data_IF_838996852400
#
_entry.id   IF_838996852400
#
_cell.length_a   1.000
_cell.length_b   1.000
_cell.length_c   1.000
_cell.angle_alpha   90.00
_cell.angle_beta   90.00
_cell.angle_gamma   90.00
#
_symmetry.space_group_name_H-M   'P 1'
#
loop_
_entity.id
_entity.type
_entity.pdbx_description
1 polymer ?
#
# COMPACT_ATOMS: atom_id res chain seq x y z
N UNK A 1 6.61 -1.63 11.36
CA UNK A 1 6.63 -3.00 10.33
C UNK A 1 6.68 -4.20 10.86
N UNK A 2 5.93 -5.32 11.00
CA UNK A 2 6.57 -6.73 10.67
C UNK A 2 6.80 -7.04 9.35
N UNK A 3 7.80 -7.04 8.96
CA UNK A 3 8.42 -7.75 7.47
C UNK A 3 7.83 -9.24 7.02
N UNK A 4 8.05 -10.17 7.44
CA UNK A 4 7.99 -11.70 7.44
C UNK A 4 5.80 -11.95 7.44
N UNK A 5 5.79 -10.95 8.67
CA UNK A 5 4.31 -11.04 8.29
C UNK A 5 3.52 -10.17 7.26
N UNK A 6 3.90 -9.03 6.82
CA UNK A 6 3.81 -8.43 5.84
C UNK A 6 3.56 -9.31 4.25
N UNK A 7 5.06 -9.80 3.99
CA UNK A 7 4.94 -10.61 3.03
C UNK A 7 3.97 -11.61 2.87
N UNK A 8 3.65 -12.68 3.79
CA UNK A 8 3.00 -13.63 4.47
C UNK A 8 1.51 -13.27 3.88
N UNK A 9 1.24 -11.82 3.88
CA UNK A 9 -0.02 -11.33 3.81
C UNK A 9 -0.56 -11.19 2.29
N UNK A 10 0.36 -10.99 1.82
CA UNK A 10 0.73 -10.49 0.21
C UNK A 10 0.58 -11.89 -0.60
N UNK A 11 1.25 -12.67 0.33
CA UNK A 11 1.83 -13.91 -0.75
C UNK A 11 -0.45 -14.65 -0.66
N UNK A 12 -0.73 -14.27 0.94
CA UNK A 12 -1.84 -14.92 1.06
C UNK A 12 -2.94 -14.22 0.01
N UNK A 13 -2.97 -12.87 -0.37
CA UNK A 13 -3.63 -12.10 -1.25
C UNK A 13 -3.56 -12.84 -2.60
N UNK A 14 -2.16 -12.75 -2.79
CA UNK A 14 -1.78 -13.19 -4.37
C UNK A 14 -2.74 -14.63 -4.67
N UNK A 15 -3.00 -15.48 -3.44
CA UNK A 15 -3.31 -17.19 -3.73
C UNK A 15 -4.98 -16.77 -3.37
N UNK A 16 -5.71 -15.44 -3.17
CA UNK A 16 -6.45 -14.90 -2.96
C UNK A 16 -7.45 -15.26 -4.56
N UNK A 17 -8.54 -15.97 -4.54
CA UNK A 17 -9.09 -15.13 -6.35
C UNK A 17 -10.03 -14.10 -5.85
N UNK A 18 -10.19 -12.79 -7.12
CA UNK A 18 -10.63 -11.77 -6.70
C UNK A 18 -11.93 -11.94 -6.86
N UNK A 19 -12.91 -12.68 -7.00
CA UNK A 19 -14.36 -13.28 -6.97
C UNK A 19 -14.73 -13.62 -5.72
N UNK A 20 -13.48 -13.98 -5.05
CA UNK A 20 -13.84 -14.16 -3.30
C UNK A 20 -13.32 -12.65 -2.64
N UNK A 21 -14.62 -11.96 -2.79
CA UNK A 21 -14.39 -10.36 -1.92
C UNK A 21 -14.13 -10.47 -0.57
N UNK A 22 -15.06 -11.60 0.21
CA UNK A 22 -14.47 -11.43 1.52
C UNK A 22 -12.74 -11.70 2.04
N UNK A 23 -12.64 -12.45 1.30
CA UNK A 23 -11.02 -13.26 1.63
C UNK A 23 -10.21 -12.15 1.16
N UNK A 24 -10.77 -11.34 0.02
CA UNK A 24 -9.93 -10.56 -1.00
C UNK A 24 -9.93 -9.06 0.10
N UNK A 25 -11.04 -8.70 1.38
CA UNK A 25 -11.02 -7.80 1.88
C UNK A 25 -10.27 -7.94 3.43
N UNK A 26 -10.21 -9.12 3.52
CA UNK A 26 -9.44 -9.43 4.68
C UNK A 26 -8.11 -9.58 4.57
N UNK A 27 -7.43 -9.91 3.49
CA UNK A 27 -6.09 -9.51 3.17
C UNK A 27 -5.63 -8.03 3.32
N UNK A 28 -6.50 -7.27 2.69
CA UNK A 28 -5.91 -6.05 2.50
C UNK A 28 -6.28 -5.14 3.94
N UNK A 29 -7.12 -5.82 4.73
CA UNK A 29 -7.13 -5.27 6.37
C UNK A 29 -6.33 -5.58 6.96
N UNK A 30 -5.49 -6.93 6.44
CA UNK A 30 -4.39 -7.56 7.44
C UNK A 30 -3.52 -6.35 6.95
N UNK A 31 -3.32 -6.14 5.84
CA UNK A 31 -1.95 -5.86 5.03
C UNK A 31 -1.37 -4.23 5.75
N UNK A 32 -3.20 -4.06 6.04
CA UNK A 32 -3.29 -2.17 6.71
C UNK A 32 -2.76 -2.00 7.67
N UNK A 33 -3.36 -3.43 8.86
CA UNK A 33 -2.45 -3.51 10.01
C UNK A 33 -1.30 -3.62 10.53
N UNK A 34 -0.51 -3.79 8.94
CA UNK A 34 0.14 -4.52 9.49
C UNK A 34 1.65 -3.05 8.98
N UNK A 35 0.99 -2.50 7.54
CA UNK A 35 1.81 -1.59 7.51
C UNK A 35 1.62 -0.26 8.40
N UNK A 36 0.30 -0.39 9.09
CA UNK A 36 0.10 1.01 9.82
C UNK A 36 0.71 0.87 11.17
N UNK A 37 1.03 -0.41 11.87
CA UNK A 37 1.53 -0.45 12.90
C UNK A 37 2.77 0.42 13.41
N UNK A 38 3.63 0.22 12.63
CA UNK A 38 4.73 1.00 12.69
C UNK A 38 5.44 1.95 11.61
N UNK A 39 5.02 3.03 11.08
CA UNK A 39 4.76 3.96 9.85
C UNK A 39 6.12 3.99 9.73
N UNK A 40 7.09 4.69 10.94
CA UNK A 40 8.66 5.18 10.61
C UNK A 40 8.99 4.09 9.75
N UNK A 41 9.13 2.25 9.99
CA UNK A 41 9.63 1.28 10.29
C UNK A 41 9.14 1.24 9.01
N UNK A 42 7.87 1.06 8.33
CA UNK A 42 6.88 0.86 6.74
C UNK A 42 7.88 2.02 5.81
N UNK A 43 7.97 3.14 6.37
CA UNK A 43 8.56 4.14 4.79
C UNK A 43 10.17 3.29 5.09
N UNK A 44 10.99 3.20 5.79
CA UNK A 44 12.33 2.40 5.75
C UNK A 44 12.10 1.18 5.23
N UNK A 45 11.22 0.31 4.92
CA UNK A 45 10.92 -0.78 4.06
C UNK A 45 10.97 -0.19 2.75
N UNK A 46 9.99 0.66 2.37
CA UNK A 46 9.28 1.44 1.39
C UNK A 46 10.49 1.43 0.51
N UNK A 47 11.35 2.66 1.39
CA UNK A 47 13.06 3.15 0.38
C UNK A 47 13.73 2.45 0.27
N UNK A 48 13.87 1.46 0.93
CA UNK A 48 15.13 0.54 0.86
C UNK A 48 15.03 -0.89 0.35
N UNK A 49 14.02 -1.52 0.59
CA UNK A 49 13.71 -3.75 0.70
C UNK A 49 12.85 -3.78 -0.28
N UNK A 50 11.63 -2.73 -0.44
CA UNK A 50 10.34 -3.33 -1.43
C UNK A 50 10.92 -3.34 -2.87
N UNK A 51 10.29 -4.49 -3.14
CA UNK A 51 10.57 -4.94 -4.39
C UNK A 51 9.29 -4.60 -5.36
N UNK A 52 9.24 -4.73 -6.72
CA UNK A 52 8.28 -4.24 -7.28
C UNK A 52 7.03 -5.07 -7.17
N UNK A 53 7.11 -6.06 -7.30
CA UNK A 53 5.65 -6.92 -6.56
C UNK A 53 4.77 -6.69 -5.43
N UNK A 54 5.87 -6.28 -4.71
CA UNK A 54 5.12 -5.83 -3.00
C UNK A 54 5.00 -4.29 -3.47
N UNK A 55 5.53 -3.69 -4.02
CA UNK A 55 4.85 -1.96 -4.72
C UNK A 55 3.46 -1.94 -5.24
N UNK A 56 3.47 -3.12 -6.27
CA UNK A 56 2.31 -3.36 -7.33
C UNK A 56 1.12 -3.87 -6.15
N UNK A 57 1.32 -4.43 -5.41
CA UNK A 57 0.26 -5.17 -4.58
C UNK A 57 -0.39 -4.19 -3.18
N UNK A 58 0.64 -3.25 -2.63
CA UNK A 58 0.48 -2.21 -2.05
C UNK A 58 -0.59 -0.86 -2.62
N UNK A 59 -0.75 -1.11 -4.07
CA UNK A 59 -1.83 0.02 -4.31
C UNK A 59 -3.31 -0.20 -4.35
N UNK A 60 -3.49 -1.65 -4.35
CA UNK A 60 -4.76 -1.77 -3.87
C UNK A 60 -5.25 -1.14 -2.72
N UNK A 61 -4.19 -0.68 -1.78
CA UNK A 61 -4.98 -0.27 -0.09
C UNK A 61 -4.98 0.94 0.22
N UNK A 62 -3.36 1.93 -0.85
CA UNK A 62 -2.76 2.83 -0.25
C UNK A 62 -3.40 3.93 0.19
N UNK A 63 -4.62 3.91 -0.39
CA UNK A 63 -5.90 4.96 0.06
C UNK A 63 -6.72 4.71 1.16
N UNK A 64 -6.54 3.81 1.45
CA UNK A 64 -7.19 3.43 3.06
C UNK A 64 -5.90 3.02 4.48
N UNK A 65 -4.71 2.84 3.28
CA UNK A 65 -3.66 3.30 4.51
C UNK A 65 -3.61 4.72 4.70
N UNK A 66 -3.81 5.93 3.71
CA UNK A 66 -3.11 7.12 3.97
C UNK A 66 -4.96 7.86 4.55
N UNK A 67 -6.07 7.22 4.88
CA UNK A 67 -6.69 7.47 5.92
C UNK A 67 -6.47 6.56 7.09
N UNK A 68 -5.77 5.61 7.28
CA UNK A 68 -5.88 5.01 8.56
C UNK A 68 -4.56 5.83 9.63
N UNK A 69 -3.47 5.84 8.45
CA UNK A 69 -2.52 6.45 9.19
C UNK A 69 -2.11 7.79 9.10
N UNK A 70 -3.06 8.49 7.89
CA UNK A 70 -2.82 10.20 7.74
C UNK A 70 -1.78 10.52 7.67
N UNK A 71 -0.50 9.61 7.43
CA UNK A 71 1.31 9.98 6.75
C UNK A 71 1.40 10.51 5.84
N UNK A 72 1.46 11.76 5.63
CA UNK A 72 1.98 12.43 4.63
C UNK A 72 3.46 11.81 3.83
N UNK A 73 3.98 11.37 4.82
CA UNK A 73 5.73 10.87 4.36
C UNK A 73 5.40 9.45 3.68
N UNK A 74 4.34 8.80 4.53
CA UNK A 74 4.02 7.70 4.04
C UNK A 74 3.84 7.36 2.53
N UNK A 75 2.78 8.08 2.30
CA UNK A 75 1.96 8.23 0.94
C UNK A 75 2.97 9.00 -0.34
N UNK A 76 4.08 10.11 0.11
CA UNK A 76 4.73 10.61 -0.36
C UNK A 76 6.04 9.49 -0.52
N UNK A 77 6.25 8.41 0.15
CA UNK A 77 7.06 7.44 0.14
C UNK A 77 7.00 6.95 -1.06
N UNK A 78 5.88 6.20 -0.99
CA UNK A 78 5.07 5.77 -1.93
C UNK A 78 4.72 5.52 -3.19
N UNK A 79 4.72 7.10 -3.36
CA UNK A 79 4.41 7.89 -4.90
C UNK A 79 5.85 8.16 -5.65
N UNK A 80 7.27 8.36 -4.88
CA UNK A 80 8.21 8.34 -5.11
C UNK A 80 8.74 6.75 -5.58
N UNK A 81 8.17 5.74 -5.12
CA UNK A 81 8.54 4.22 -5.72
C UNK A 81 8.29 4.17 -7.43
N UNK A 82 6.96 4.78 -8.08
CA UNK A 82 6.80 5.49 -8.81
C UNK A 82 7.84 5.32 -9.99
N UNK A 83 8.61 6.58 -9.71
CA UNK A 83 9.98 6.72 -10.00
C UNK A 83 11.50 5.59 -10.43
N UNK A 84 11.17 4.70 -9.39
CA UNK A 84 12.01 3.38 -9.49
C UNK A 84 11.32 2.24 -9.96
N UNK A 85 9.59 2.05 -10.29
CA UNK A 85 8.89 1.07 -11.48
C UNK A 85 8.30 1.54 -11.52
N UNK A 86 8.96 2.12 -12.85
CA UNK A 86 7.80 3.28 -13.78
C UNK A 86 6.78 2.05 -14.95
N UNK A 87 7.08 1.09 -14.92
CA UNK A 87 6.68 -0.45 -15.57
C UNK A 87 5.65 -0.79 -14.85
N UNK A 88 5.56 -0.99 -13.78
CA UNK A 88 4.50 -0.97 -12.98
C UNK A 88 3.55 -0.05 -12.69
N UNK A 89 4.05 0.88 -12.66
CA UNK A 89 2.84 2.29 -12.03
C UNK A 89 2.26 2.72 -13.41
N UNK A 90 2.76 1.94 -14.26
CA UNK A 90 1.68 2.25 -15.69
C UNK A 90 0.93 0.92 -15.93
N UNK A 91 1.13 -0.43 -15.36
CA UNK A 91 0.21 -1.77 -15.44
C UNK A 91 -0.90 -1.19 -14.91
N UNK A 92 -0.48 -1.12 -13.50
CA UNK A 92 -1.41 -0.86 -12.66
C UNK A 92 -2.02 0.15 -12.03
N UNK A 93 -1.82 1.19 -12.91
CA UNK A 93 -2.59 2.64 -12.65
C UNK A 93 -2.47 3.14 -11.38
N UNK A 94 -1.05 3.08 -10.95
CA UNK A 94 -0.31 3.64 -9.63
C UNK A 94 -0.69 4.75 -9.04
N UNK A 95 -0.54 5.68 -10.41
CA UNK A 95 -0.52 7.23 -9.83
C UNK A 95 -1.68 7.59 -9.97
N UNK A 96 -2.95 6.89 -10.24
CA UNK A 96 -4.22 7.24 -10.07
C UNK A 96 -4.88 6.36 -8.33
N UNK A 97 -4.37 5.42 -7.87
CA UNK A 97 -4.12 5.07 -6.61
C UNK A 97 -3.59 5.98 -5.46
N UNK A 98 -2.50 7.00 -6.13
CA UNK A 98 -1.60 7.98 -5.14
C UNK A 98 -2.83 9.02 -4.76
N UNK A 99 -2.93 9.79 -6.21
CA UNK A 99 -4.26 10.69 -6.07
C UNK A 99 -5.57 10.40 -5.25
N UNK A 100 -5.61 9.01 -5.02
CA UNK A 100 -7.04 8.89 -4.10
C UNK A 100 -5.83 9.33 -2.79
N UNK A 101 -5.10 8.17 -2.35
CA UNK A 101 -4.70 8.73 -1.30
C UNK A 101 -4.33 9.79 -0.52
N UNK A 102 -3.60 10.73 -1.74
CA UNK A 102 -3.34 12.56 -1.39
C UNK A 102 -4.74 13.35 -1.47
N UNK A 103 -5.59 12.73 -2.29
CA UNK A 103 -7.12 13.44 -1.64
C UNK A 103 -7.89 13.15 -0.51
N UNK A 104 -7.43 11.61 0.23
CA UNK A 104 -8.19 11.47 1.52
C UNK A 104 -6.73 12.02 2.07
N UNK A 105 -6.02 12.27 2.05
CA UNK A 105 -5.17 13.08 3.41
C UNK A 105 -5.07 14.99 3.15
N UNK A 106 -6.04 14.97 2.16
CA UNK A 106 -6.83 16.82 2.13
C UNK A 106 -7.72 16.57 2.71
N UNK A 107 -9.01 15.82 2.28
CA UNK A 107 -9.91 15.42 3.27
C UNK A 107 -10.54 15.91 4.89
N UNK A 108 -9.90 16.69 4.96
CA UNK A 108 -10.25 16.70 6.72
C UNK A 108 -10.88 18.09 7.05
N UNK A 109 -11.67 18.82 6.09
CA UNK A 109 -12.69 19.53 6.60
C UNK A 109 -14.48 19.06 6.43
N UNK A 110 -14.81 18.63 7.08
CA UNK A 110 -16.42 18.06 6.94
C UNK A 110 -16.41 17.85 8.72
#
# INVERSE_FOLDING_TARGET
MDVQKFKEVIQKRINTVDEYYVGVEECWKEEIEVLSEDVPSTVAYLKNECTADEFAWICEIIDDLAVKTRSRELVECYKNLMNKYPDETKEYYIGFCVECAEYFLEDTDA
#
